data_IF_098723718719
#
_entry.id   IF_098723718719
#
_cell.length_a   1.000
_cell.length_b   1.000
_cell.length_c   1.000
_cell.angle_alpha   90.00
_cell.angle_beta   90.00
_cell.angle_gamma   90.00
#
_symmetry.space_group_name_H-M   'P 1'
#
loop_
_entity.id
_entity.type
_entity.pdbx_description
1 polymer ?
#
# COMPACT_ATOMS: atom_id res chain seq x y z
N UNK A 1 -15.27 52.72 -16.65
CA UNK A 1 -15.17 51.54 -15.18
C UNK A 1 -13.74 51.21 -14.57
N UNK A 2 -13.21 51.52 -13.74
CA UNK A 2 -11.99 50.74 -13.74
C UNK A 2 -11.88 49.11 -13.23
N UNK A 3 -12.97 48.42 -13.00
CA UNK A 3 -13.60 47.18 -12.62
C UNK A 3 -13.60 46.66 -13.78
N UNK A 4 -14.18 46.96 -15.02
CA UNK A 4 -14.55 46.57 -16.59
C UNK A 4 -13.26 46.69 -17.31
N UNK A 5 -12.28 47.69 -16.66
CA UNK A 5 -10.51 47.78 -17.13
C UNK A 5 -9.66 46.68 -16.89
N UNK A 6 -9.98 45.96 -15.22
CA UNK A 6 -9.61 45.17 -15.16
C UNK A 6 -9.74 43.82 -15.28
N UNK A 7 -10.77 43.85 -15.76
CA UNK A 7 -11.48 42.75 -16.25
C UNK A 7 -11.17 42.03 -17.78
N UNK A 8 -11.70 43.21 -18.45
CA UNK A 8 -10.74 43.12 -20.04
C UNK A 8 -9.06 42.82 -19.93
N UNK A 9 -8.28 43.01 -19.49
CA UNK A 9 -6.76 42.93 -19.26
C UNK A 9 -6.53 41.67 -18.47
N UNK A 10 -7.61 40.49 -17.53
CA UNK A 10 -7.49 39.45 -17.32
C UNK A 10 -8.29 38.56 -18.29
N UNK A 11 -9.15 38.79 -18.85
CA UNK A 11 -9.20 38.08 -20.27
C UNK A 11 -8.41 37.63 -20.80
N UNK A 12 -7.66 39.22 -21.81
CA UNK A 12 -6.48 39.23 -22.56
C UNK A 12 -5.45 38.02 -21.66
N UNK A 13 -4.84 38.16 -20.88
CA UNK A 13 -3.90 37.32 -19.95
C UNK A 13 -4.39 36.06 -20.15
N UNK A 14 -5.29 35.50 -19.96
CA UNK A 14 -5.95 34.01 -19.74
C UNK A 14 -5.67 33.55 -21.61
N UNK A 15 -6.56 34.19 -22.37
CA UNK A 15 -6.26 34.06 -23.51
C UNK A 15 -4.88 33.85 -24.11
N UNK A 16 -3.92 34.94 -23.73
CA UNK A 16 -2.56 34.36 -24.37
C UNK A 16 -1.70 33.41 -23.15
N UNK A 17 -2.43 32.85 -22.19
CA UNK A 17 -2.03 32.07 -21.37
C UNK A 17 -2.37 30.31 -22.28
N UNK A 18 -3.28 30.33 -22.88
CA UNK A 18 -3.85 28.78 -23.53
C UNK A 18 -2.99 28.59 -24.20
N UNK A 19 -2.37 29.39 -25.04
CA UNK A 19 -1.01 28.64 -25.98
C UNK A 19 -0.22 28.40 -25.39
N UNK A 20 0.58 28.64 -23.72
CA UNK A 20 1.78 27.79 -23.48
C UNK A 20 0.94 26.33 -22.32
N UNK A 21 -0.27 26.73 -22.17
CA UNK A 21 -1.14 25.40 -21.75
C UNK A 21 -0.97 24.16 -22.62
N UNK A 22 -1.33 24.07 -23.62
CA UNK A 22 -1.61 23.30 -24.47
C UNK A 22 -0.14 22.99 -25.42
N UNK A 23 0.79 24.02 -25.16
CA UNK A 23 1.68 23.32 -25.33
C UNK A 23 2.36 22.23 -24.34
N UNK A 24 2.29 22.39 -22.90
CA UNK A 24 2.72 21.68 -22.19
C UNK A 24 2.21 20.41 -21.74
N UNK A 25 0.75 20.35 -22.28
CA UNK A 25 0.00 18.86 -22.68
C UNK A 25 0.76 18.11 -23.63
N UNK A 26 1.67 18.44 -24.40
CA UNK A 26 2.26 17.31 -25.11
C UNK A 26 4.22 17.32 -24.21
N UNK A 27 4.53 17.07 -23.10
CA UNK A 27 5.41 17.40 -22.20
C UNK A 27 5.57 17.06 -20.97
N UNK A 28 4.37 16.90 -20.68
CA UNK A 28 4.52 16.16 -19.10
C UNK A 28 3.55 14.81 -19.07
N UNK A 29 4.03 13.66 -19.26
CA UNK A 29 3.04 12.84 -18.83
C UNK A 29 3.14 13.26 -17.67
N UNK A 30 1.12 13.89 -17.09
CA UNK A 30 1.44 13.98 -15.57
C UNK A 30 1.71 12.37 -14.64
N UNK A 31 3.05 12.43 -13.97
CA UNK A 31 3.19 12.04 -13.39
C UNK A 31 1.75 11.27 -12.51
N UNK A 32 0.93 10.74 -12.52
CA UNK A 32 -0.09 10.04 -11.64
C UNK A 32 0.73 9.70 -10.64
N UNK A 33 0.17 10.76 -9.36
CA UNK A 33 0.67 10.31 -8.08
C UNK A 33 0.17 8.82 -8.16
N UNK A 34 1.12 7.80 -8.26
CA UNK A 34 0.82 6.44 -7.49
C UNK A 34 0.77 6.30 -6.28
N UNK A 35 -0.37 6.85 -5.95
CA UNK A 35 -0.74 6.33 -4.61
C UNK A 35 0.39 5.03 -4.30
N UNK A 36 0.65 4.91 -3.02
CA UNK A 36 1.72 3.96 -2.75
C UNK A 36 0.76 3.07 -3.30
N UNK A 37 1.25 1.82 -4.04
CA UNK A 37 0.29 0.67 -4.78
C UNK A 37 0.10 -0.25 -3.22
N UNK A 38 0.76 -0.28 -2.45
CA UNK A 38 0.92 -1.27 -1.02
C UNK A 38 0.93 -0.18 -0.03
N UNK A 39 -0.10 -0.19 1.44
CA UNK A 39 0.64 0.60 2.55
C UNK A 39 2.00 -0.04 3.04
N UNK A 40 2.85 0.69 3.23
CA UNK A 40 4.05 0.47 3.99
C UNK A 40 4.58 -0.52 5.01
N UNK A 41 3.26 -0.89 5.63
CA UNK A 41 3.13 -1.59 6.40
C UNK A 41 2.99 -3.10 6.29
N UNK A 42 2.43 -3.39 4.64
CA UNK A 42 2.62 -4.81 4.16
C UNK A 42 4.03 -5.47 3.55
N UNK A 43 4.85 -3.98 2.96
CA UNK A 43 6.12 -4.41 3.07
C UNK A 43 7.21 -5.13 4.41
N UNK A 44 6.63 -4.72 5.37
CA UNK A 44 7.45 -4.84 6.78
C UNK A 44 7.38 -6.65 6.77
N UNK A 45 8.24 -7.10 7.72
CA UNK A 45 8.73 -8.61 7.69
C UNK A 45 7.71 -8.60 8.72
N UNK A 46 7.49 -9.85 8.82
CA UNK A 46 6.60 -10.48 10.17
C UNK A 46 7.03 -9.98 11.92
N UNK A 47 8.41 -10.26 11.73
CA UNK A 47 9.05 -9.75 12.81
C UNK A 47 8.88 -8.60 13.44
N UNK A 48 8.79 -8.05 12.35
CA UNK A 48 8.35 -6.41 13.16
C UNK A 48 6.86 -6.24 13.89
N UNK A 49 6.08 -7.27 13.68
CA UNK A 49 4.78 -7.54 14.47
C UNK A 49 5.13 -7.48 16.05
N UNK A 50 6.37 -7.50 16.89
CA UNK A 50 6.61 -8.13 18.05
C UNK A 50 5.42 -9.52 18.08
N UNK A 51 5.28 -10.44 17.56
CA UNK A 51 4.75 -11.47 17.82
C UNK A 51 5.55 -12.52 19.07
N UNK A 52 4.97 -13.29 20.07
CA UNK A 52 5.63 -14.38 20.32
C UNK A 52 6.59 -14.98 19.06
N UNK A 53 7.72 -15.57 19.99
CA UNK A 53 9.10 -16.37 19.05
C UNK A 53 8.29 -17.55 18.51
N UNK A 54 7.07 -18.40 19.41
CA UNK A 54 6.40 -19.10 18.64
C UNK A 54 5.63 -19.01 17.51
N UNK A 55 5.01 -17.86 17.64
CA UNK A 55 3.63 -17.13 16.32
C UNK A 55 5.16 -16.91 15.31
N UNK A 56 6.46 -16.22 15.37
CA UNK A 56 7.10 -15.82 14.70
C UNK A 56 7.62 -17.04 13.78
N UNK A 57 8.24 -18.20 14.66
CA UNK A 57 8.72 -19.02 14.07
C UNK A 57 7.80 -20.13 13.25
N UNK A 58 6.16 -20.29 13.29
CA UNK A 58 5.67 -20.65 13.12
C UNK A 58 5.39 -20.12 11.66
N UNK A 59 5.27 -18.65 11.58
CA UNK A 59 5.03 -18.37 10.02
C UNK A 59 6.30 -18.18 9.07
N UNK A 60 7.31 -18.14 10.18
CA UNK A 60 8.63 -18.62 9.23
C UNK A 60 8.85 -19.78 8.62
N UNK A 61 8.70 -20.66 9.27
CA UNK A 61 8.24 -22.17 9.06
C UNK A 61 7.30 -22.64 7.21
N UNK A 62 6.47 -21.59 7.25
CA UNK A 62 5.55 -21.81 6.35
C UNK A 62 5.88 -20.53 5.22
N UNK A 63 7.03 -20.26 5.63
CA UNK A 63 7.63 -19.25 3.87
C UNK A 63 7.00 -17.66 4.42
N UNK A 64 6.53 -17.29 5.46
CA UNK A 64 5.51 -16.24 5.27
C UNK A 64 6.87 -15.40 6.03
N UNK A 65 7.16 -14.44 5.36
CA UNK A 65 8.28 -13.56 5.70
C UNK A 65 7.69 -11.91 5.87
N UNK A 66 6.49 -11.82 5.41
CA UNK A 66 6.03 -10.38 5.03
C UNK A 66 4.77 -10.18 5.80
N UNK A 67 4.21 -8.89 6.21
CA UNK A 67 2.95 -8.83 6.42
C UNK A 67 2.29 -8.78 5.37
N UNK A 68 2.58 -8.65 4.24
CA UNK A 68 1.36 -8.91 3.07
C UNK A 68 1.12 -9.95 2.99
N UNK A 69 1.91 -11.11 2.88
CA UNK A 69 1.63 -12.48 2.25
C UNK A 69 1.11 -13.19 3.91
N UNK A 70 1.22 -12.62 4.88
CA UNK A 70 0.12 -12.88 6.14
C UNK A 70 -1.28 -12.46 6.18
N UNK A 71 -1.42 -11.55 5.50
CA UNK A 71 -2.95 -10.89 5.75
C UNK A 71 -3.60 -11.96 4.43
N UNK A 72 -2.93 -12.43 3.28
CA UNK A 72 -3.30 -13.15 2.12
C UNK A 72 -3.89 -14.25 3.11
N UNK A 73 -3.41 -14.79 3.73
CA UNK A 73 -3.74 -16.40 4.04
C UNK A 73 -5.18 -15.96 5.16
N UNK A 74 -5.59 -17.10 4.77
CA UNK A 74 -6.88 -17.30 5.43
C UNK A 74 -6.49 -18.08 6.90
N UNK A 75 -7.74 -17.64 8.32
CA UNK A 75 -7.73 -18.17 9.44
C UNK A 75 -7.88 -20.23 9.01
N UNK A 76 -8.68 -20.56 8.47
CA UNK A 76 -8.64 -21.69 8.13
C UNK A 76 -7.44 -22.23 7.33
N UNK A 77 -6.64 -22.21 6.64
CA UNK A 77 -5.49 -21.96 6.55
C UNK A 77 -3.98 -22.04 7.70
N UNK A 78 -3.88 -20.84 8.30
CA UNK A 78 -3.32 -21.02 9.12
C UNK A 78 -3.47 -21.78 10.16
N UNK A 79 -5.01 -22.35 10.55
CA UNK A 79 -5.16 -23.34 11.27
C UNK A 79 -4.93 -24.78 11.13
N UNK A 80 -4.57 -24.98 9.65
CA UNK A 80 -4.57 -26.32 9.37
C UNK A 80 -2.73 -26.73 9.36
N UNK A 81 -1.99 -25.27 9.53
CA UNK A 81 -0.51 -25.48 10.22
C UNK A 81 -0.45 -26.29 10.77
N UNK A 82 0.58 -27.45 10.97
CA UNK A 82 0.69 -27.97 11.78
C UNK A 82 1.22 -27.30 13.06
N UNK A 83 1.94 -26.27 13.29
CA UNK A 83 2.51 -25.63 13.85
C UNK A 83 2.06 -24.41 15.28
N UNK A 84 0.71 -24.16 14.27
CA UNK A 84 -0.18 -22.78 14.79
C UNK A 84 -1.30 -23.62 15.63
N UNK A 85 -1.29 -22.87 17.03
CA UNK A 85 -1.96 -23.16 17.69
C UNK A 85 -2.78 -22.06 17.58
N UNK A 86 -4.32 -21.95 18.44
CA UNK A 86 -5.68 -21.49 18.98
C UNK A 86 -4.99 -19.71 19.28
N UNK A 87 -3.77 -19.93 20.17
CA UNK A 87 -3.28 -18.61 21.06
C UNK A 87 -2.47 -18.03 20.28
N UNK A 88 -1.66 -18.59 18.90
CA UNK A 88 -0.71 -18.11 17.99
C UNK A 88 -1.66 -17.27 17.31
N UNK A 89 -2.66 -17.98 16.75
CA UNK A 89 -4.00 -17.30 15.97
C UNK A 89 -4.27 -15.91 16.58
N UNK A 90 -5.29 -16.37 17.78
CA UNK A 90 -5.89 -14.91 18.72
C UNK A 90 -4.81 -13.86 18.25
N UNK A 91 -2.93 -14.09 18.78
CA UNK A 91 -2.32 -13.39 19.07
C UNK A 91 -2.05 -12.13 17.59
N UNK A 92 -1.68 -13.26 16.32
CA UNK A 92 -1.97 -12.66 15.41
C UNK A 92 -2.71 -11.88 15.19
N UNK A 93 -4.18 -12.10 14.75
CA UNK A 93 -5.46 -11.34 14.73
C UNK A 93 -5.41 -10.31 15.88
N UNK A 94 -4.96 -9.99 17.03
CA UNK A 94 -5.31 -8.72 17.61
C UNK A 94 -4.02 -7.80 17.44
N UNK A 95 -2.93 -8.24 16.78
CA UNK A 95 -1.63 -7.53 16.37
C UNK A 95 -2.37 -6.56 15.32
N UNK A 96 -2.89 -7.91 14.06
CA UNK A 96 -2.98 -6.90 12.52
C UNK A 96 -4.22 -6.15 12.88
N UNK A 97 -5.19 -6.26 13.78
CA UNK A 97 -6.63 -5.42 14.11
C UNK A 97 -5.80 -4.10 14.56
N UNK A 98 -4.71 -4.14 15.87
CA UNK A 98 -4.05 -3.12 16.31
C UNK A 98 -3.17 -2.13 15.31
N UNK A 99 -3.55 -2.69 13.88
CA UNK A 99 -2.48 -1.84 12.46
C UNK A 99 -3.37 -2.13 11.74
N UNK A 100 -5.03 -1.81 11.62
CA UNK A 100 -5.87 -1.90 10.84
C UNK A 100 -6.24 -2.99 9.54
N UNK A 101 -5.41 -3.90 9.99
CA UNK A 101 -5.21 -5.12 9.36
C UNK A 101 -6.36 -6.54 9.32
N UNK A 102 -6.80 -6.85 8.67
CA UNK A 102 -7.36 -8.30 8.83
C UNK A 102 -6.86 -9.33 8.14
N UNK A 103 -6.91 -11.00 8.40
CA UNK A 103 -6.90 -12.03 7.47
C UNK A 103 -7.90 -12.22 6.62
N UNK A 104 -7.11 -12.72 5.79
CA UNK A 104 -8.26 -12.94 4.45
C UNK A 104 -8.38 -11.76 3.47
N UNK A 105 -7.41 -10.44 3.51
CA UNK A 105 -7.58 -9.21 2.57
C UNK A 105 -6.75 -9.92 1.36
N UNK A 106 -7.53 -9.88 0.11
CA UNK A 106 -6.74 -9.93 -1.04
C UNK A 106 -6.41 -8.84 -1.56
N UNK A 107 -5.07 -9.09 -1.61
CA UNK A 107 -3.93 -7.74 -2.63
C UNK A 107 -3.42 -7.99 -3.99
N UNK A 108 -3.85 -7.11 -4.71
CA UNK A 108 -3.61 -6.81 -6.04
C UNK A 108 -2.54 -6.49 -6.15
N UNK A 109 -1.49 -6.85 -6.97
CA UNK A 109 0.04 -7.05 -7.30
C UNK A 109 1.06 -7.34 -6.36
N UNK A 110 0.54 -8.22 -5.28
CA UNK A 110 0.99 -8.51 -4.17
C UNK A 110 1.48 -10.27 -4.97
N UNK A 111 3.12 -10.22 -4.39
CA UNK A 111 4.16 -9.53 -4.04
C UNK A 111 4.70 -9.00 -5.12
N UNK A 112 5.12 -7.52 -4.94
CA UNK A 112 5.60 -6.68 -5.63
C UNK A 112 7.24 -7.24 -6.04
N UNK A 113 7.68 -6.77 -7.59
CA UNK A 113 8.52 -7.08 -8.04
C UNK A 113 9.96 -6.78 -7.31
N UNK A 114 10.25 -5.60 -6.59
CA UNK A 114 11.03 -4.93 -5.87
C UNK A 114 11.23 -6.09 -4.49
N UNK A 115 10.47 -6.82 -4.16
CA UNK A 115 10.48 -7.65 -3.23
C UNK A 115 11.23 -9.18 -3.52
N UNK A 116 10.85 -9.70 -4.88
CA UNK A 116 11.54 -10.73 -5.56
C UNK A 116 12.89 -10.52 -6.11
N UNK A 117 13.50 -9.33 -6.30
CA UNK A 117 14.89 -9.54 -6.37
C UNK A 117 15.68 -9.34 -5.29
N UNK A 118 15.64 -9.68 -4.37
CA UNK A 118 16.34 -9.87 -2.99
C UNK A 118 17.08 -10.76 -2.77
N UNK A 119 16.67 -12.42 -3.76
CA UNK A 119 17.11 -13.16 -3.12
C UNK A 119 18.66 -13.61 -3.77
#
# INVERSE_FOLDING_TARGET
DPEEAIRRAATILAEQLEAFVELRDMSEPEAKEEKPEFDPILLRPVDDLELTVRSANCLKAEAIQYIGDLVQRTEVELLKTPNLGKKSLTEIKDVLASRGLSLGMRLENWPPSSLVDRD
#
